data_IF_292410416921
#
_entry.id   IF_292410416921
#
_cell.length_a   1.000
_cell.length_b   1.000
_cell.length_c   1.000
_cell.angle_alpha   90.00
_cell.angle_beta   90.00
_cell.angle_gamma   90.00
#
_symmetry.space_group_name_H-M   'P 1'
#
loop_
_entity.id
_entity.type
_entity.pdbx_description
1 polymer ?
#
# COMPACT_ATOMS: atom_id res chain seq x y z
N UNK A 1 -1.59 2.18 9.05
CA UNK A 1 -0.84 1.63 8.09
C UNK A 1 -1.65 1.04 6.90
N UNK A 2 -1.69 0.80 5.36
CA UNK A 2 -2.21 -0.18 4.95
C UNK A 2 -1.27 -1.48 5.01
N UNK A 3 0.20 -1.32 5.08
CA UNK A 3 0.99 -2.97 5.27
C UNK A 3 0.68 -3.47 6.57
N UNK A 4 0.16 -2.61 7.51
CA UNK A 4 -0.36 -3.27 9.24
C UNK A 4 -1.73 -3.79 8.88
N UNK A 5 -2.45 -3.24 8.07
CA UNK A 5 -3.67 -3.94 7.86
C UNK A 5 -3.70 -5.37 7.20
N UNK A 6 -2.59 -5.17 6.10
CA UNK A 6 -2.62 -6.74 5.62
C UNK A 6 -1.84 -7.47 6.07
N UNK A 7 -1.26 -7.45 7.58
CA UNK A 7 -0.19 -8.06 8.27
C UNK A 7 0.70 -8.50 7.81
N UNK A 8 1.28 -7.38 6.33
CA UNK A 8 2.60 -7.12 5.97
C UNK A 8 4.18 -6.64 6.83
N UNK A 9 3.12 -5.80 7.70
CA UNK A 9 4.47 -5.25 8.45
C UNK A 9 3.39 -5.06 10.29
N UNK A 10 4.11 -5.12 11.49
CA UNK A 10 3.99 -5.20 12.72
C UNK A 10 4.61 -3.35 12.91
N UNK A 11 4.93 -2.79 11.85
CA UNK A 11 5.36 -1.36 12.20
C UNK A 11 4.10 -0.89 13.06
N UNK A 12 4.01 -0.09 14.03
CA UNK A 12 2.66 0.92 14.19
C UNK A 12 3.49 2.23 13.97
N UNK A 13 2.66 2.86 13.23
CA UNK A 13 3.21 4.54 12.83
C UNK A 13 3.44 5.33 13.74
N UNK A 14 3.77 6.02 14.25
CA UNK A 14 3.56 7.50 15.30
C UNK A 14 2.32 8.49 14.69
N UNK A 15 2.73 8.94 13.18
CA UNK A 15 2.23 9.39 12.75
C UNK A 15 1.42 8.77 11.61
N UNK A 16 0.09 8.89 10.73
CA UNK A 16 -0.43 8.28 10.30
C UNK A 16 -0.64 9.28 8.82
N UNK A 17 0.23 8.74 7.97
CA UNK A 17 0.82 9.30 6.66
C UNK A 17 -0.21 8.79 5.68
N UNK A 18 -1.36 9.37 4.43
CA UNK A 18 -1.78 9.19 3.46
C UNK A 18 -1.18 10.10 2.42
N UNK A 19 -1.39 9.09 1.03
CA UNK A 19 -1.31 9.83 -0.01
C UNK A 19 -2.75 10.73 -0.80
N UNK A 20 -2.24 12.28 -1.16
CA UNK A 20 -2.51 12.72 -1.73
C UNK A 20 -2.51 13.88 -2.95
N UNK A 21 -3.39 13.84 -3.77
CA UNK A 21 -3.27 14.41 -4.83
C UNK A 21 -3.32 16.01 -4.67
N UNK A 22 -3.82 16.58 -3.69
CA UNK A 22 -4.01 17.79 -3.44
C UNK A 22 -2.76 18.90 -3.04
N UNK A 23 -2.20 19.65 -2.29
CA UNK A 23 -1.24 19.97 -1.39
C UNK A 23 -1.24 19.05 -0.42
N UNK A 24 0.21 18.96 -0.12
CA UNK A 24 0.97 18.45 1.63
C UNK A 24 -0.25 19.18 2.51
N UNK A 25 -0.55 18.57 3.76
CA UNK A 25 -1.01 19.10 4.70
C UNK A 25 -1.07 18.49 5.70
N UNK A 26 -0.79 18.72 7.21
CA UNK A 26 -0.64 17.99 8.59
C UNK A 26 -1.80 18.92 9.32
N UNK A 27 -2.64 17.80 10.03
CA UNK A 27 -3.33 18.01 11.01
C UNK A 27 -3.17 17.43 12.36
N UNK A 28 -3.80 18.29 13.06
CA UNK A 28 -3.30 17.40 14.67
C UNK A 28 -5.00 17.63 15.55
N UNK A 29 -4.92 16.29 15.34
CA UNK A 29 -6.18 15.72 16.14
C UNK A 29 -6.49 15.34 17.60
N UNK A 30 -6.85 15.15 18.52
CA UNK A 30 -6.80 14.89 20.36
C UNK A 30 -5.24 14.13 20.54
N UNK A 31 -4.07 14.83 20.09
CA UNK A 31 -3.03 14.09 20.75
C UNK A 31 -2.52 13.30 18.88
N UNK A 32 -3.11 13.21 18.10
CA UNK A 32 -2.66 12.64 16.80
C UNK A 32 -2.23 13.48 16.28
N UNK A 33 -1.53 12.92 14.67
CA UNK A 33 -1.04 13.66 13.84
C UNK A 33 -0.96 12.51 12.55
N UNK A 34 -1.99 13.42 11.78
CA UNK A 34 -2.59 12.68 10.42
C UNK A 34 -2.09 13.76 9.14
N UNK A 35 -0.96 12.88 8.54
CA UNK A 35 -0.04 14.02 7.72
C UNK A 35 -0.93 13.52 6.49
N UNK A 36 -0.96 14.30 5.43
CA UNK A 36 -1.50 14.00 3.55
C UNK A 36 0.17 14.22 3.00
N UNK A 37 0.56 13.36 2.23
CA UNK A 37 1.47 13.82 1.19
C UNK A 37 1.39 13.67 0.12
N UNK A 38 1.73 15.02 -0.83
CA UNK A 38 1.51 15.07 -2.26
C UNK A 38 2.05 14.11 -2.99
N UNK A 39 1.51 13.53 -3.77
CA UNK A 39 1.93 12.44 -4.65
C UNK A 39 1.53 12.81 -6.28
N UNK A 40 2.42 12.90 -6.90
CA UNK A 40 1.97 12.27 -8.52
C UNK A 40 1.74 11.54 -9.34
N UNK A 41 2.52 10.16 -8.41
CA UNK A 41 1.77 8.91 -8.48
C UNK A 41 0.38 8.49 -8.31
N UNK A 42 -0.45 8.68 -9.55
CA UNK A 42 -2.19 8.47 -9.48
C UNK A 42 -2.02 7.08 -9.08
N UNK A 43 -1.09 5.83 -9.57
CA UNK A 43 -1.36 4.15 -9.10
C UNK A 43 -1.86 4.06 -7.84
N UNK A 44 -1.32 4.89 -6.91
CA UNK A 44 -1.54 4.75 -5.20
C UNK A 44 -2.97 4.52 -5.02
N UNK A 45 -3.87 5.67 -5.52
CA UNK A 45 -5.25 6.03 -5.63
C UNK A 45 -6.31 5.04 -6.56
N UNK A 46 -5.77 3.91 -6.98
CA UNK A 46 -6.53 3.03 -7.91
C UNK A 46 -7.33 2.31 -6.72
N UNK A 47 -8.44 1.63 -7.13
CA UNK A 47 -8.99 0.88 -5.45
C UNK A 47 -9.35 1.67 -4.91
N UNK A 48 -10.43 2.62 -4.39
CA UNK A 48 -10.23 3.73 -2.98
C UNK A 48 -11.18 2.60 -1.97
N UNK A 49 -10.79 2.61 -0.82
CA UNK A 49 -11.54 1.85 0.16
C UNK A 49 -11.53 0.31 -0.19
N UNK A 50 -10.91 -0.25 -1.32
CA UNK A 50 -10.97 -1.46 -0.79
C UNK A 50 -9.23 -2.09 -0.75
N UNK A 51 -9.29 -3.67 -0.73
CA UNK A 51 -8.00 -4.67 -0.02
C UNK A 51 -6.99 -4.10 -1.37
N UNK A 52 -7.45 -4.64 -2.78
CA UNK A 52 -6.27 -4.25 -4.00
C UNK A 52 -6.05 -2.88 -3.79
N UNK A 53 -6.72 -1.62 -3.29
CA UNK A 53 -5.55 -0.09 -3.00
C UNK A 53 -4.78 -0.62 -1.72
N UNK A 54 -5.22 -1.07 -0.74
CA UNK A 54 -3.98 -1.07 0.37
C UNK A 54 -3.12 -1.95 -0.15
N UNK A 55 -3.44 -3.32 -0.89
CA UNK A 55 -2.09 -3.53 -1.35
C UNK A 55 -1.37 -2.83 -1.76
N UNK A 56 -1.07 -2.50 -3.39
CA UNK A 56 -0.97 -1.49 -4.04
C UNK A 56 -0.21 -0.67 -3.27
N UNK A 57 -0.48 0.43 -2.34
CA UNK A 57 -0.19 1.50 -1.23
C UNK A 57 0.78 0.78 -0.55
N UNK A 58 0.64 -0.14 -0.01
CA UNK A 58 1.41 -0.77 0.84
C UNK A 58 2.83 -1.45 0.27
N UNK A 59 3.04 -1.88 -1.02
CA UNK A 59 3.74 -2.32 -1.82
C UNK A 59 5.06 -1.08 -2.09
N UNK A 60 4.16 0.02 -2.32
CA UNK A 60 4.69 1.28 -2.50
C UNK A 60 5.60 2.17 -1.41
N UNK A 61 5.21 1.97 -0.12
CA UNK A 61 5.54 1.91 0.70
C UNK A 61 6.89 1.23 0.92
N UNK A 62 6.68 -0.21 1.14
CA UNK A 62 7.72 -0.91 0.80
C UNK A 62 9.05 -0.76 0.23
N UNK A 63 8.50 -0.14 -1.46
CA UNK A 63 9.55 0.28 -2.87
C UNK A 63 9.95 -0.77 -3.35
N UNK A 64 10.46 -0.81 -3.89
CA UNK A 64 11.47 -2.16 -5.12
C UNK A 64 12.35 -2.95 -4.39
N UNK A 65 13.14 -2.25 -2.78
CA UNK A 65 14.10 -2.68 -2.53
C UNK A 65 13.88 -4.20 -1.22
N UNK A 66 12.72 -5.02 -1.49
CA UNK A 66 12.22 -6.10 -0.77
C UNK A 66 12.92 -7.23 -0.76
N UNK A 67 13.59 -7.24 0.51
CA UNK A 67 14.27 -8.32 0.78
C UNK A 67 13.53 -9.75 0.66
N UNK A 68 12.37 -9.62 1.59
CA UNK A 68 11.83 -10.78 1.46
C UNK A 68 10.35 -10.74 0.74
N UNK A 69 10.86 -11.09 -0.48
CA UNK A 69 9.73 -11.05 -1.96
C UNK A 69 8.50 -12.05 -1.72
N UNK A 70 9.22 -13.06 -1.61
CA UNK A 70 8.33 -14.45 -1.23
C UNK A 70 7.25 -14.56 -0.13
N UNK A 71 7.45 -13.86 0.75
CA UNK A 71 6.85 -13.98 2.23
C UNK A 71 5.77 -13.27 2.23
N UNK A 72 6.07 -11.64 1.57
CA UNK A 72 4.99 -10.48 1.24
C UNK A 72 3.84 -11.41 0.17
N UNK A 73 4.21 -11.70 -0.87
CA UNK A 73 3.45 -12.62 -1.60
C UNK A 73 2.91 -13.36 -1.17
N UNK A 74 3.52 -14.39 0.02
CA UNK A 74 2.34 -15.36 0.32
C UNK A 74 1.69 -14.63 1.56
N UNK A 75 1.74 -13.73 2.26
CA UNK A 75 0.42 -13.01 3.08
C UNK A 75 -0.33 -12.45 2.31
N UNK A 76 0.17 -11.61 0.97
CA UNK A 76 -0.90 -11.42 0.15
C UNK A 76 -1.93 -12.42 -0.35
N UNK A 77 -1.26 -13.10 -0.99
CA UNK A 77 -2.46 -14.06 -1.27
C UNK A 77 -3.31 -15.17 0.08
N UNK A 78 -3.15 -14.91 1.15
CA UNK A 78 -3.56 -15.34 2.43
C UNK A 78 -4.71 -14.31 2.57
N UNK A 79 -4.25 -13.28 2.73
CA UNK A 79 -5.32 -12.06 3.19
C UNK A 79 -6.10 -11.30 2.31
N UNK A 80 -5.65 -11.59 1.24
CA UNK A 80 -7.29 -11.35 -0.21
C UNK A 80 -7.54 -12.60 -0.97
N UNK A 81 -8.92 -12.29 -0.96
CA UNK A 81 -9.78 -13.48 -2.31
C UNK A 81 -8.80 -13.66 -3.45
N UNK A 82 -9.15 -14.81 -3.73
CA UNK A 82 -8.46 -14.78 -5.33
C UNK A 82 -8.93 -13.90 -6.58
N UNK A 83 -10.23 -13.35 -5.96
CA UNK A 83 -10.75 -12.21 -6.91
C UNK A 83 -9.75 -10.97 -6.77
N UNK A 84 -9.82 -10.88 -5.39
CA UNK A 84 -9.07 -8.89 -5.10
C UNK A 84 -7.44 -9.76 -6.04
N UNK A 85 -7.25 -10.39 -5.42
CA UNK A 85 -5.77 -11.02 -6.12
C UNK A 85 -5.85 -10.69 -7.67
N UNK A 86 -6.09 -11.14 -8.45
CA UNK A 86 -6.28 -11.31 -9.75
C UNK A 86 -6.54 -9.79 -10.33
N UNK A 87 -7.73 -8.69 -9.46
CA UNK A 87 -7.62 -7.44 -9.85
C UNK A 87 -6.55 -6.74 -9.30
N UNK A 88 -5.29 -7.14 -8.20
CA UNK A 88 -4.30 -6.89 -7.78
C UNK A 88 -3.43 -6.84 -8.97
N UNK A 89 -3.28 -8.48 -9.63
CA UNK A 89 -2.27 -8.64 -11.14
C UNK A 89 -2.91 -7.62 -12.18
N UNK A 90 -3.98 -7.37 -12.45
CA UNK A 90 -4.72 -6.56 -13.34
C UNK A 90 -4.62 -4.92 -13.14
N UNK A 91 -4.46 -4.42 -11.84
CA UNK A 91 -4.16 -2.96 -11.35
C UNK A 91 -2.76 -2.15 -12.56
N UNK A 92 -2.47 -1.22 -12.47
CA UNK A 92 -1.89 -0.40 -13.33
C UNK A 92 -0.74 -0.16 -11.89
N UNK A 93 0.09 -0.51 -12.54
CA UNK A 93 1.45 -0.50 -11.35
C UNK A 93 3.11 -0.91 -12.34
N UNK A 94 4.14 -0.36 -11.82
CA UNK A 94 5.38 0.01 -11.73
C UNK A 94 5.95 -1.73 -12.39
N UNK A 95 6.79 -1.87 -13.15
CA UNK A 95 7.58 -3.21 -13.70
C UNK A 95 7.65 -4.08 -12.45
N UNK A 96 8.34 -3.10 -11.47
CA UNK A 96 9.19 -3.58 -10.25
C UNK A 96 8.07 -4.44 -9.22
N UNK A 97 7.14 -4.15 -9.18
CA UNK A 97 5.65 -4.54 -8.67
C UNK A 97 5.06 -5.66 -9.08
N UNK A 98 5.23 -5.82 -10.55
CA UNK A 98 4.47 -6.72 -11.44
C UNK A 98 5.77 -8.14 -11.33
N UNK A 99 7.13 -7.90 -11.36
CA UNK A 99 8.00 -8.73 -11.16
C UNK A 99 7.99 -9.37 -9.76
N UNK A 100 7.36 -8.58 -8.27
CA UNK A 100 7.20 -9.28 -7.25
C UNK A 100 5.78 -9.96 -7.17
N UNK A 101 4.97 -9.57 -8.07
CA UNK A 101 3.76 -10.84 -7.21
C UNK A 101 3.82 -11.70 -8.78
N UNK A 102 5.08 -12.08 -9.71
CA UNK A 102 4.61 -12.96 -10.29
C UNK A 102 5.12 -13.91 -9.87
N UNK A 103 5.71 -14.07 -8.54
CA UNK A 103 6.37 -15.20 -7.99
C UNK A 103 5.51 -15.77 -7.20
#
# INVERSE_FOLDING_TARGET
MAANLLGLSTQVPLINVFYTNKNSKEFRFFGQIVRFVKTRCHDVFQYPFERVGWAIAALYYFGPHIDDQASIVMKLRKELTKEEYQSLLNAKKPGWMQKILEF
#
